data_IF_478279098369
#
_entry.id   IF_478279098369
#
_cell.length_a   1.000
_cell.length_b   1.000
_cell.length_c   1.000
_cell.angle_alpha   90.00
_cell.angle_beta   90.00
_cell.angle_gamma   90.00
#
_symmetry.space_group_name_H-M   'P 1'
#
loop_
_entity.id
_entity.type
_entity.pdbx_description
1 polymer ?
#
# COMPACT_ATOMS: atom_id res chain seq x y z
N UNK A 1 -0.86 5.87 -11.43
CA UNK A 1 0.15 5.20 -12.70
C UNK A 1 1.21 4.78 -11.50
N UNK A 2 2.14 3.74 -12.34
CA UNK A 2 3.22 2.80 -11.41
C UNK A 2 4.08 2.36 -12.73
N UNK A 3 5.14 2.59 -12.27
CA UNK A 3 6.33 2.33 -13.41
C UNK A 3 6.62 0.74 -13.44
N UNK A 4 7.16 0.28 -14.36
CA UNK A 4 7.58 -1.24 -14.24
C UNK A 4 8.46 -1.25 -13.07
N UNK A 5 9.58 -0.59 -12.92
CA UNK A 5 10.49 -0.10 -11.88
C UNK A 5 9.67 -0.45 -10.42
N UNK A 6 8.54 0.51 -10.10
CA UNK A 6 7.99 0.72 -9.34
C UNK A 6 6.93 -0.77 -8.38
N UNK A 7 6.38 -1.67 -9.92
CA UNK A 7 5.48 -2.44 -10.17
C UNK A 7 6.66 -3.80 -9.40
N UNK A 8 7.79 -4.11 -9.91
CA UNK A 8 8.70 -4.95 -9.56
C UNK A 8 9.10 -4.99 -8.27
N UNK A 9 9.65 -3.75 -7.77
CA UNK A 9 10.09 -3.62 -5.94
C UNK A 9 8.84 -3.67 -5.45
N UNK A 10 7.80 -3.02 -5.60
CA UNK A 10 6.27 -3.22 -4.60
C UNK A 10 6.28 -5.01 -4.35
N UNK A 11 6.43 -5.61 -6.11
CA UNK A 11 5.93 -7.54 -5.84
C UNK A 11 7.19 -7.71 -4.61
N UNK A 12 8.70 -7.61 -5.14
CA UNK A 12 9.81 -7.97 -4.47
C UNK A 12 9.74 -7.71 -2.49
N UNK A 13 9.03 -6.42 -2.28
CA UNK A 13 8.54 -5.26 -0.82
C UNK A 13 7.33 -6.41 -0.16
N UNK A 14 6.52 -6.53 -0.56
CA UNK A 14 5.47 -7.50 -0.66
C UNK A 14 6.08 -9.10 0.16
N UNK A 15 6.51 -9.37 -1.09
CA UNK A 15 7.43 -11.26 -0.87
C UNK A 15 8.18 -11.21 0.38
N UNK A 16 9.49 -10.11 0.39
CA UNK A 16 10.01 -9.82 1.40
C UNK A 16 9.35 -9.98 3.08
N UNK A 17 8.56 -8.82 3.01
CA UNK A 17 7.21 -9.01 4.39
C UNK A 17 6.79 -9.95 4.74
N UNK A 18 6.24 -10.37 3.67
CA UNK A 18 5.58 -11.40 3.72
C UNK A 18 6.75 -12.97 5.15
N UNK A 19 8.03 -13.14 4.52
CA UNK A 19 8.79 -14.03 4.45
C UNK A 19 9.19 -13.27 6.17
N UNK A 20 8.93 -11.89 6.65
CA UNK A 20 9.15 -11.75 7.53
C UNK A 20 8.12 -11.67 8.63
N UNK A 21 6.91 -12.40 8.20
CA UNK A 21 5.58 -12.58 9.12
C UNK A 21 4.60 -10.99 9.23
N UNK A 22 5.04 -9.70 8.34
CA UNK A 22 4.13 -8.71 8.43
C UNK A 22 2.96 -8.96 7.62
N UNK A 23 2.00 -8.38 7.47
CA UNK A 23 0.75 -7.97 6.84
C UNK A 23 1.13 -7.11 6.06
N UNK A 24 0.43 -7.32 4.63
CA UNK A 24 0.61 -5.96 3.92
C UNK A 24 -1.10 -5.59 3.99
N UNK A 25 -1.41 -4.35 4.38
CA UNK A 25 -2.71 -3.50 4.50
C UNK A 25 -2.53 -2.17 2.74
N UNK A 26 -3.34 -2.74 2.06
CA UNK A 26 -3.64 -1.60 0.98
C UNK A 26 -5.02 -1.92 0.21
N UNK A 27 -4.77 -0.70 -0.68
CA UNK A 27 -6.59 -0.66 -1.08
C UNK A 27 -6.45 -1.00 -2.68
N UNK A 28 -5.87 -2.20 -2.60
CA UNK A 28 -6.06 -2.85 -3.70
C UNK A 28 -6.38 -1.74 -4.99
N UNK A 29 -5.13 -0.86 -5.16
CA UNK A 29 -5.23 0.19 -6.31
C UNK A 29 -4.17 -1.22 -7.35
N UNK A 30 -4.65 -0.19 -8.70
CA UNK A 30 -3.71 -0.83 -9.81
C UNK A 30 -2.16 -0.06 -9.53
N UNK A 31 -1.08 -1.04 -10.01
CA UNK A 31 -0.37 -0.75 -9.41
C UNK A 31 0.89 -1.25 -8.40
N UNK A 32 1.04 -0.54 -7.88
CA UNK A 32 2.18 -0.70 -6.54
C UNK A 32 1.00 -1.70 -5.46
N UNK A 33 -0.16 -0.89 -5.07
CA UNK A 33 -1.24 -1.92 -4.28
C UNK A 33 -1.01 -3.17 -4.90
N UNK A 34 -1.91 -3.45 -6.32
CA UNK A 34 -1.61 -4.68 -6.90
C UNK A 34 -0.61 -5.98 -6.91
N UNK A 35 0.74 -5.14 -7.04
CA UNK A 35 2.05 -6.41 -7.13
C UNK A 35 2.66 -6.17 -5.67
N UNK A 36 2.39 -5.40 -4.62
CA UNK A 36 2.78 -6.05 -3.52
C UNK A 36 1.90 -6.51 -3.32
N UNK A 37 0.67 -6.64 -3.19
CA UNK A 37 -0.70 -8.12 -2.16
C UNK A 37 0.19 -9.41 -3.28
N UNK A 38 0.31 -9.47 -4.75
CA UNK A 38 1.00 -10.37 -5.44
C UNK A 38 1.85 -10.66 -4.66
N UNK A 39 3.32 -10.06 -4.58
CA UNK A 39 4.20 -10.61 -3.68
C UNK A 39 4.00 -11.25 -2.73
N UNK A 40 3.06 -10.80 -1.39
CA UNK A 40 2.77 -10.84 -0.37
C UNK A 40 2.31 -12.57 -0.46
N UNK A 41 1.32 -12.42 -1.50
CA UNK A 41 0.73 -13.93 -1.61
C UNK A 41 1.93 -15.16 -2.02
N UNK A 42 2.37 -14.80 -2.98
CA UNK A 42 3.85 -15.48 -3.29
C UNK A 42 5.07 -15.72 -2.62
N UNK A 43 5.01 -15.48 -0.99
CA UNK A 43 5.96 -15.03 -0.48
C UNK A 43 5.28 -15.70 0.77
N UNK A 44 3.82 -16.35 0.98
CA UNK A 44 3.15 -17.21 1.88
C UNK A 44 2.45 -16.31 3.29
N UNK A 45 2.54 -15.35 3.00
CA UNK A 45 2.05 -14.08 3.70
C UNK A 45 0.73 -13.75 3.53
N UNK A 46 0.19 -12.60 4.59
CA UNK A 46 -1.02 -12.71 4.94
C UNK A 46 -1.57 -11.03 4.29
N UNK A 47 -2.40 -10.70 3.53
CA UNK A 47 -3.05 -9.48 3.21
C UNK A 47 -4.36 -9.08 3.58
N UNK A 48 -4.24 -7.71 3.92
CA UNK A 48 -5.83 -6.95 4.24
C UNK A 48 -6.00 -5.79 3.04
N UNK A 49 -6.91 -6.11 2.30
CA UNK A 49 -7.61 -5.15 1.26
C UNK A 49 -8.72 -4.39 1.84
N UNK A 50 -8.49 -2.62 1.62
CA UNK A 50 -9.24 -2.18 2.18
C UNK A 50 -10.37 -1.63 0.85
N UNK A 51 -11.30 -1.25 0.95
CA UNK A 51 -12.35 -0.97 -0.24
C UNK A 51 -13.20 0.20 0.18
N UNK A 52 -13.43 0.91 -0.97
CA UNK A 52 -14.34 2.25 -0.75
C UNK A 52 -15.59 2.54 -1.24
N UNK A 53 -16.01 1.06 -1.27
CA UNK A 53 -17.38 0.58 -1.99
C UNK A 53 -17.59 -0.76 -1.18
N UNK A 54 -19.05 -1.15 -0.93
CA UNK A 54 -19.40 -2.61 -0.25
C UNK A 54 -18.54 -3.52 -0.36
N UNK A 55 -18.32 -4.94 0.20
CA UNK A 55 -17.12 -5.71 -0.14
C UNK A 55 -17.68 -6.99 -1.36
N UNK A 56 -18.98 -6.41 -1.84
CA UNK A 56 -19.57 -7.11 -3.44
C UNK A 56 -19.67 -6.03 -4.36
N UNK A 57 -18.40 -4.81 -4.04
CA UNK A 57 -17.85 -4.27 -5.41
C UNK A 57 -16.44 -4.10 -5.37
N UNK A 58 -15.72 -5.30 -5.81
CA UNK A 58 -14.13 -4.91 -5.61
C UNK A 58 -14.43 -4.35 -6.68
N UNK A 59 -13.15 -2.97 -6.61
CA UNK A 59 -12.59 -1.71 -7.65
C UNK A 59 -11.27 -1.94 -7.10
N UNK A 60 -10.43 -1.93 -8.67
CA UNK A 60 -11.25 -1.97 -9.98
C UNK A 60 -11.01 -3.70 -10.11
N UNK A 61 -12.05 -3.44 -10.94
CA UNK A 61 -13.11 -4.93 -11.29
C UNK A 61 -11.86 -5.80 -12.04
N UNK A 62 -10.78 -5.46 -12.71
CA UNK A 62 -9.47 -6.27 -12.93
C UNK A 62 -9.04 -6.89 -11.78
N UNK A 63 -9.08 -6.59 -10.24
CA UNK A 63 -8.38 -7.09 -9.09
C UNK A 63 -9.29 -8.11 -8.83
N UNK A 64 -10.49 -8.47 -8.91
CA UNK A 64 -11.19 -9.34 -8.26
C UNK A 64 -10.74 -10.86 -8.19
N UNK A 65 -10.14 -11.12 -9.21
CA UNK A 65 -9.55 -12.37 -9.24
C UNK A 65 -8.28 -12.45 -7.87
N UNK A 66 -7.68 -11.45 -7.39
CA UNK A 66 -6.70 -11.20 -7.19
C UNK A 66 -7.05 -10.59 -5.22
N UNK A 67 -8.31 -10.37 -5.12
CA UNK A 67 -9.53 -10.10 -4.07
C UNK A 67 -9.83 -11.65 -3.24
N UNK A 68 -10.50 -12.24 -4.70
CA UNK A 68 -10.64 -13.74 -4.20
C UNK A 68 -9.82 -14.40 -3.61
N UNK A 69 -8.61 -14.44 -4.26
CA UNK A 69 -7.24 -14.98 -3.50
C UNK A 69 -6.49 -14.81 -2.52
N UNK A 70 -6.88 -13.32 -2.01
CA UNK A 70 -6.52 -12.79 -0.78
C UNK A 70 -7.19 -13.75 0.61
N UNK A 71 -8.84 -13.60 0.20
CA UNK A 71 -9.69 -14.86 1.16
C UNK A 71 -9.16 -15.68 1.22
N UNK A 72 -9.01 -16.50 0.47
CA UNK A 72 -8.42 -18.15 0.06
C UNK A 72 -7.38 -18.47 0.41
N UNK A 73 -6.25 -17.34 1.17
CA UNK A 73 -5.01 -17.29 1.43
C UNK A 73 -5.40 -17.00 2.83
N UNK A 74 -6.33 -16.66 3.55
CA UNK A 74 -6.36 -16.53 5.38
C UNK A 74 -6.14 -15.25 5.15
N UNK A 75 -6.47 -14.43 4.10
CA UNK A 75 -6.58 -12.76 4.26
C UNK A 75 -7.57 -12.01 4.35
N UNK A 76 -7.77 -10.91 4.31
CA UNK A 76 -9.22 -10.30 4.65
C UNK A 76 -9.87 -9.38 3.51
N UNK A 77 -10.87 -9.33 3.33
CA UNK A 77 -11.61 -7.47 2.58
C UNK A 77 -12.04 -7.04 3.60
N UNK A 78 -12.01 -5.41 3.94
CA UNK A 78 -12.33 -4.29 4.84
C UNK A 78 -13.28 -3.22 4.12
N UNK A 79 -14.44 -3.47 4.57
CA UNK A 79 -15.09 -1.54 3.71
C UNK A 79 -15.37 -1.15 5.31
N UNK A 80 -15.64 0.13 5.49
CA UNK A 80 -16.87 0.61 6.10
C UNK A 80 -18.33 0.95 5.58
N UNK A 81 -18.68 0.48 4.48
CA UNK A 81 -19.53 0.47 3.77
C UNK A 81 -20.37 -1.03 3.58
N UNK A 82 -21.68 -0.60 4.05
CA UNK A 82 -22.07 -1.52 3.89
C UNK A 82 -22.63 -2.37 2.21
N UNK A 83 -22.91 -3.39 2.14
CA UNK A 83 -23.10 -4.27 1.04
C UNK A 83 -23.97 -3.67 0.20
N UNK A 84 -23.82 -3.52 -1.43
CA UNK A 84 -25.01 -2.18 -2.39
C UNK A 84 -24.64 -1.24 -2.68
N UNK A 85 -23.68 -0.68 -1.43
CA UNK A 85 -23.16 0.73 -1.68
C UNK A 85 -22.45 0.83 -2.71
N UNK A 86 -22.82 2.02 -3.66
CA UNK A 86 -21.84 2.63 -4.76
C UNK A 86 -20.91 3.34 -4.73
N UNK A 87 -19.60 2.85 -4.90
CA UNK A 87 -18.49 3.82 -4.67
C UNK A 87 -18.78 5.24 -5.36
N UNK A 88 -18.20 6.60 -4.36
CA UNK A 88 -18.00 7.79 -4.66
C UNK A 88 -16.51 8.48 -4.45
N UNK A 89 -16.24 9.54 -5.13
CA UNK A 89 -14.97 9.86 -5.62
C UNK A 89 -14.38 9.92 -4.36
N UNK A 90 -14.77 10.37 -3.52
CA UNK A 90 -14.65 10.60 -1.96
C UNK A 90 -14.32 10.02 -0.70
N UNK A 91 -15.10 8.38 -1.08
CA UNK A 91 -14.54 7.50 -0.25
C UNK A 91 -13.37 6.75 -0.38
N UNK A 92 -12.91 6.42 -1.68
CA UNK A 92 -11.26 6.49 -1.61
C UNK A 92 -10.49 6.85 -0.79
N UNK A 93 -10.31 8.48 -0.53
CA UNK A 93 -10.01 9.13 0.05
C UNK A 93 -9.85 9.15 1.66
N UNK A 94 -11.25 8.83 1.65
CA UNK A 94 -12.21 8.67 3.16
C UNK A 94 -11.26 7.16 3.46
N UNK A 95 -11.31 5.85 2.92
CA UNK A 95 -10.58 4.73 3.07
C UNK A 95 -9.22 4.73 3.47
N UNK A 96 -8.60 5.94 2.91
CA UNK A 96 -7.14 5.55 2.83
C UNK A 96 -6.40 6.11 4.54
N UNK A 97 -7.23 6.90 5.40
CA UNK A 97 -7.26 6.70 6.88
C UNK A 97 -7.06 5.17 7.54
N UNK A 98 -7.82 4.69 7.06
CA UNK A 98 -7.92 3.19 7.15
C UNK A 98 -6.91 2.04 6.64
N UNK A 99 -6.21 2.48 6.00
CA UNK A 99 -4.59 1.87 5.09
C UNK A 99 -3.48 2.10 6.33
N UNK A 100 -3.64 3.42 6.64
CA UNK A 100 -2.78 3.87 7.86
C UNK A 100 -2.92 4.00 8.77
N UNK A 101 -4.41 3.77 9.41
CA UNK A 101 -5.01 3.48 10.89
C UNK A 101 -4.84 2.06 11.49
N UNK A 102 -4.86 0.88 10.48
CA UNK A 102 -4.99 -0.48 10.70
C UNK A 102 -3.32 -1.12 10.26
N UNK A 103 -2.29 -0.17 10.00
CA UNK A 103 -0.72 -0.72 9.90
C UNK A 103 -0.34 -0.22 11.43
N UNK A 104 0.94 -0.78 11.35
CA UNK A 104 1.71 -0.19 12.10
C UNK A 104 2.92 1.23 11.59
N UNK A 105 2.83 1.46 10.41
CA UNK A 105 3.37 1.99 9.21
C UNK A 105 3.38 2.01 8.03
N UNK A 106 3.43 2.95 7.02
CA UNK A 106 3.16 3.31 5.81
C UNK A 106 4.36 3.18 4.85
N UNK A 107 4.86 2.59 4.10
CA UNK A 107 5.76 2.46 2.91
C UNK A 107 5.21 2.60 1.47
N UNK A 108 5.59 4.30 1.14
CA UNK A 108 5.81 4.49 -0.29
C UNK A 108 6.74 3.77 -1.57
N UNK A 109 5.90 3.23 -1.76
CA UNK A 109 7.23 2.41 -3.14
C UNK A 109 7.44 3.30 -3.77
N UNK A 110 6.45 4.07 -4.80
CA UNK A 110 6.29 5.21 -5.94
C UNK A 110 4.77 6.05 -6.11
N UNK A 111 5.25 7.62 -6.12
CA UNK A 111 4.20 8.73 -5.55
C UNK A 111 4.80 9.36 -6.66
N UNK A 112 3.85 10.34 -7.02
CA UNK A 112 3.41 11.58 -7.93
C UNK A 112 2.83 12.40 -6.62
N UNK A 113 3.80 13.65 -6.41
CA UNK A 113 2.96 14.62 -5.80
C UNK A 113 1.32 14.99 -5.35
N UNK A 114 0.74 14.64 -6.18
CA UNK A 114 -0.58 14.80 -6.75
C UNK A 114 -1.20 13.50 -6.66
N UNK A 115 -0.54 12.28 -6.87
CA UNK A 115 -1.10 10.82 -6.20
C UNK A 115 -1.91 10.76 -4.61
N UNK A 116 -3.02 10.33 -5.07
CA UNK A 116 -3.90 9.49 -4.22
C UNK A 116 -3.37 9.27 -1.96
N UNK A 117 -1.95 8.63 -3.36
CA UNK A 117 -0.80 7.71 -1.64
C UNK A 117 -0.67 9.10 -0.84
N UNK A 118 -0.85 10.60 -1.34
CA UNK A 118 -0.22 11.22 -0.46
C UNK A 118 -1.25 11.55 0.72
N UNK A 119 -2.14 11.58 0.52
CA UNK A 119 -3.53 11.17 1.11
C UNK A 119 -3.39 10.33 2.49
N UNK A 120 -2.64 8.92 1.96
CA UNK A 120 -2.04 8.16 2.82
C UNK A 120 -1.44 8.29 3.82
N UNK A 121 -0.10 9.22 3.34
CA UNK A 121 0.74 10.31 4.24
C UNK A 121 0.40 10.66 5.24
N UNK A 122 -0.28 11.87 5.03
CA UNK A 122 -1.03 12.71 5.36
C UNK A 122 -1.93 12.38 6.58
N UNK A 123 -2.49 11.19 6.45
CA UNK A 123 -3.44 10.36 7.38
C UNK A 123 -2.40 9.89 8.52
N UNK A 124 -1.10 9.03 7.99
CA UNK A 124 -0.48 8.77 8.40
C UNK A 124 0.28 9.87 9.11
N UNK A 125 0.58 10.66 9.00
CA UNK A 125 1.51 11.59 10.17
C UNK A 125 0.61 11.69 11.13
N UNK A 126 -0.99 12.38 10.63
CA UNK A 126 -1.72 12.29 11.78
C UNK A 126 -2.22 11.63 12.55
N UNK A 127 -2.07 10.55 12.38
CA UNK A 127 -2.10 8.93 13.30
C UNK A 127 -0.33 8.47 14.17
N UNK A 128 0.40 9.68 13.93
CA UNK A 128 1.65 9.00 14.34
C UNK A 128 2.39 7.96 13.65
N UNK A 129 2.23 7.43 13.25
CA UNK A 129 2.60 6.04 12.61
C UNK A 129 4.02 6.48 11.55
N UNK A 130 4.40 5.48 11.69
CA UNK A 130 5.86 5.55 10.86
C UNK A 130 6.07 5.70 9.24
N UNK A 131 6.75 6.49 8.72
CA UNK A 131 6.72 6.24 7.20
C UNK A 131 7.85 6.17 6.65
N UNK A 132 7.52 5.75 5.80
CA UNK A 132 9.38 5.81 4.53
C UNK A 132 8.86 5.43 3.60
N UNK A 133 9.86 6.06 2.77
CA UNK A 133 10.11 5.94 1.28
C UNK A 133 11.05 5.17 0.68
N UNK A 134 10.74 4.45 -0.37
CA UNK A 134 11.79 4.37 -1.34
C UNK A 134 12.60 5.37 -1.92
N UNK A 135 13.94 5.64 -2.19
CA UNK A 135 14.54 6.28 -2.55
C UNK A 135 14.06 6.87 -3.98
N UNK A 136 13.79 8.57 -4.20
CA UNK A 136 13.47 8.77 -5.31
C UNK A 136 13.99 8.46 -6.57
N UNK A 137 15.38 8.34 -6.67
CA UNK A 137 16.31 7.66 -7.88
C UNK A 137 16.47 6.08 -8.25
N UNK A 138 15.47 5.84 -6.87
CA UNK A 138 14.81 3.96 -7.34
C UNK A 138 14.13 4.03 -8.17
N UNK A 139 12.94 4.66 -8.27
CA UNK A 139 11.99 4.67 -8.99
C UNK A 139 11.66 5.95 -10.15
N UNK A 140 10.29 5.24 -10.85
CA UNK A 140 10.65 6.65 -12.29
C UNK A 140 8.98 7.83 -11.71
N UNK A 141 8.59 7.16 -11.11
CA UNK A 141 6.99 8.34 -10.90
C UNK A 141 7.54 8.87 -9.58
N UNK A 142 8.62 9.93 -9.16
CA UNK A 142 8.88 9.70 -7.86
C UNK A 142 8.79 10.75 -7.39
N UNK A 143 8.11 12.33 -7.88
CA UNK A 143 7.77 13.65 -7.40
C UNK A 143 7.71 13.54 -5.96
N UNK A 144 6.55 13.04 -5.27
CA UNK A 144 6.02 12.75 -4.19
C UNK A 144 7.66 12.03 -3.33
N UNK A 145 8.04 10.94 -3.57
CA UNK A 145 8.89 10.41 -2.74
C UNK A 145 10.03 11.35 -2.67
N UNK A 146 10.53 12.36 -3.88
CA UNK A 146 11.12 13.57 -3.79
C UNK A 146 10.71 14.54 -2.70
N UNK A 147 9.54 14.80 -2.67
CA UNK A 147 9.19 16.02 -1.96
C UNK A 147 8.90 15.24 -0.30
N UNK A 148 8.47 13.87 -0.11
CA UNK A 148 8.80 13.12 1.44
C UNK A 148 10.74 13.12 1.98
N UNK A 149 11.52 13.32 1.04
CA UNK A 149 12.59 12.94 1.36
C UNK A 149 13.15 14.25 1.96
N UNK A 150 12.79 15.53 1.12
CA UNK A 150 13.06 16.63 1.22
C UNK A 150 12.53 17.23 3.08
N UNK A 151 11.44 16.82 3.18
CA UNK A 151 10.92 17.06 4.06
C UNK A 151 11.35 16.55 5.65
N UNK A 152 12.57 15.53 5.17
CA UNK A 152 13.05 14.96 6.10
C UNK A 152 12.12 14.65 7.78
N UNK A 153 11.13 14.51 7.73
CA UNK A 153 10.52 13.72 8.39
C UNK A 153 10.18 12.19 8.72
N UNK A 154 10.71 11.61 7.40
CA UNK A 154 10.45 10.16 7.31
C UNK A 154 11.76 9.11 7.31
N UNK A 155 11.70 7.79 7.06
CA UNK A 155 12.69 7.35 7.21
C UNK A 155 12.59 6.88 4.94
N UNK A 156 14.21 7.37 4.69
CA UNK A 156 14.43 7.22 3.34
C UNK A 156 15.41 5.61 2.69
N UNK A 157 14.48 4.46 2.44
CA UNK A 157 15.16 3.59 1.74
C UNK A 157 15.52 3.68 0.54
N UNK A 158 17.14 3.46 0.67
CA UNK A 158 18.55 3.58 -0.29
C UNK A 158 18.39 2.26 -0.80
N UNK A 159 18.08 0.72 -0.75
CA UNK A 159 18.45 -0.40 -1.04
C UNK A 159 17.49 -1.39 0.05
N UNK A 160 17.17 -2.49 -0.09
CA UNK A 160 16.77 -3.32 0.08
C UNK A 160 17.42 -3.70 1.76
N UNK A 161 18.58 -3.25 1.96
CA UNK A 161 18.76 -3.60 3.58
C UNK A 161 18.14 -2.72 4.12
N UNK A 162 17.89 -1.08 3.63
CA UNK A 162 17.23 -0.28 4.37
C UNK A 162 15.73 -1.07 5.21
N UNK A 163 14.87 -1.86 4.43
CA UNK A 163 13.75 -2.73 4.85
C UNK A 163 13.74 -3.33 6.33
N UNK A 164 15.33 -3.78 6.29
CA UNK A 164 15.66 -4.58 7.17
C UNK A 164 16.01 -3.92 8.73
N UNK A 165 15.82 -2.36 8.62
CA UNK A 165 16.42 -1.13 9.56
C UNK A 165 14.75 -1.17 9.95
N UNK A 166 13.82 -0.43 9.34
CA UNK A 166 12.70 -0.71 9.53
C UNK A 166 11.64 -1.25 10.43
N UNK A 167 12.00 -2.88 10.07
CA UNK A 167 11.15 -3.85 10.78
C UNK A 167 12.05 -4.39 12.24
N UNK A 168 13.34 -3.87 12.28
CA UNK A 168 14.15 -4.06 13.14
C UNK A 168 13.07 -2.94 14.03
N UNK A 169 12.62 -2.95 15.13
CA UNK A 169 11.33 -3.23 16.08
C UNK A 169 11.72 -3.60 17.19
#
# INVERSE_FOLDING_TARGET
KCSLKGRKISYDTGKYLAEKNVNVVNGLALGCDTEALKGTIAGGGRCIGILPAGLDDILPKSNQKLADEIVMKDGCLISEYPVGTPVKKYQYVRRDRLQSGLSDGVLIVEAEEQSGTMHTVEFAQNQYKRIACYYHKLVELSSGNRKLEEAGQISVLKIKKGLKSLLKL
#
